data_IF_531106396717
#
_entry.id   IF_531106396717
#
_cell.length_a   1.000
_cell.length_b   1.000
_cell.length_c   1.000
_cell.angle_alpha   90.00
_cell.angle_beta   90.00
_cell.angle_gamma   90.00
#
_symmetry.space_group_name_H-M   'P 1'
#
loop_
_entity.id
_entity.type
_entity.pdbx_description
1 polymer ?
#
# COMPACT_ATOMS: atom_id res chain seq x y z
N UNK A 1 11.10 6.97 6.65
CA UNK A 1 10.93 6.88 5.32
C UNK A 1 10.13 7.68 4.30
N UNK A 2 10.14 7.65 2.65
CA UNK A 2 9.86 7.84 1.68
C UNK A 2 9.55 7.06 0.75
N UNK A 3 8.23 6.53 0.17
CA UNK A 3 7.83 5.85 -1.39
C UNK A 3 6.93 7.08 -2.27
N UNK A 4 7.49 6.62 -3.29
CA UNK A 4 7.13 7.97 -4.01
C UNK A 4 6.80 6.78 -5.60
N UNK A 5 5.88 6.20 -6.05
CA UNK A 5 5.67 5.45 -7.15
C UNK A 5 4.90 6.13 -8.18
N UNK A 6 5.31 5.93 -9.36
CA UNK A 6 4.54 5.82 -10.91
C UNK A 6 4.48 4.54 -11.72
N UNK A 7 3.16 4.16 -12.01
CA UNK A 7 2.89 3.17 -12.39
C UNK A 7 2.37 3.63 -13.77
N UNK A 8 2.80 2.95 -14.88
CA UNK A 8 2.02 3.43 -16.13
C UNK A 8 1.95 2.26 -16.93
N UNK A 9 0.45 2.00 -17.20
CA UNK A 9 -0.16 0.60 -18.06
C UNK A 9 -0.34 0.57 -19.31
N UNK A 10 -0.53 0.34 -20.30
CA UNK A 10 -1.20 0.06 -21.65
C UNK A 10 -0.97 -1.09 -22.04
N UNK A 11 -2.46 -1.76 -22.97
CA UNK A 11 -2.73 -2.47 -23.44
C UNK A 11 -2.64 -2.16 -25.47
N UNK A 12 -1.99 -3.26 -25.91
CA UNK A 12 -2.23 -3.14 -27.16
C UNK A 12 -3.64 -3.00 -27.71
N UNK A 13 -3.62 -2.72 -28.87
CA UNK A 13 -5.33 -3.07 -29.82
C UNK A 13 -5.54 -4.35 -29.85
N UNK A 14 -6.63 -4.61 -30.14
CA UNK A 14 -7.40 -5.54 -30.24
C UNK A 14 -8.91 -5.46 -30.54
N UNK A 15 -9.15 -6.58 -31.07
CA UNK A 15 -10.76 -6.76 -31.97
C UNK A 15 -11.86 -7.18 -30.73
N UNK A 16 -12.88 -6.08 -30.46
CA UNK A 16 -13.63 -6.00 -29.84
C UNK A 16 -15.11 -6.17 -30.60
N UNK A 17 -16.24 -6.71 -31.27
CA UNK A 17 -17.39 -6.78 -31.86
C UNK A 17 -17.96 -6.16 -31.41
N UNK A 18 -18.33 -6.10 -29.79
CA UNK A 18 -19.28 -5.63 -28.74
C UNK A 18 -18.69 -5.18 -27.64
N UNK A 19 -19.23 -3.69 -27.24
CA UNK A 19 -18.56 -2.82 -26.07
C UNK A 19 -19.55 -2.41 -25.16
N UNK A 20 -19.40 -2.88 -23.97
CA UNK A 20 -20.38 -2.49 -22.61
C UNK A 20 -19.80 -1.94 -22.16
N UNK A 21 -20.56 -0.88 -20.60
CA UNK A 21 -20.22 0.08 -20.27
C UNK A 21 -19.36 -0.97 -19.29
N UNK A 22 -19.00 -2.19 -18.68
CA UNK A 22 -18.28 -2.91 -18.40
C UNK A 22 -17.18 -3.34 -18.82
N UNK A 23 -16.55 -3.23 -20.32
CA UNK A 23 -15.80 -3.66 -20.95
C UNK A 23 -14.38 -3.28 -20.73
N UNK A 24 -13.60 -4.12 -21.31
CA UNK A 24 -12.03 -3.19 -22.01
C UNK A 24 -12.14 -2.91 -23.03
N UNK A 25 -11.95 -1.03 -23.87
CA UNK A 25 -11.84 -0.60 -24.89
C UNK A 25 -11.11 -1.44 -25.30
N UNK A 26 -11.60 -1.70 -27.17
CA UNK A 26 -10.44 -2.31 -27.62
C UNK A 26 -9.00 -1.04 -28.07
N UNK A 27 -9.29 -0.24 -27.85
CA UNK A 27 -8.23 1.45 -28.04
C UNK A 27 -8.37 2.04 -26.70
N UNK A 28 -7.41 2.69 -25.98
CA UNK A 28 -7.37 3.19 -25.03
C UNK A 28 -6.13 3.88 -24.86
N UNK A 29 -5.77 5.24 -24.62
CA UNK A 29 -4.58 5.65 -24.23
C UNK A 29 -3.51 5.26 -23.09
N UNK A 30 -2.49 4.96 -22.98
CA UNK A 30 -2.18 4.57 -21.37
C UNK A 30 -2.69 5.63 -20.75
N UNK A 31 -2.43 4.83 -19.47
CA UNK A 31 -3.33 5.18 -17.93
C UNK A 31 -1.87 5.25 -17.02
N UNK A 32 -1.93 6.08 -15.93
CA UNK A 32 -1.04 6.30 -15.11
C UNK A 32 -1.73 6.85 -13.69
N UNK A 33 -0.65 6.14 -12.90
CA UNK A 33 -1.33 6.42 -11.59
C UNK A 33 0.40 7.00 -10.67
N UNK A 34 -0.23 7.73 -9.61
CA UNK A 34 1.34 8.34 -8.93
C UNK A 34 0.99 8.71 -7.40
N UNK A 35 1.72 8.03 -6.70
CA UNK A 35 1.37 8.35 -5.61
C UNK A 35 2.70 8.57 -4.59
N UNK A 36 2.86 9.08 -3.55
CA UNK A 36 3.48 9.78 -2.67
C UNK A 36 3.51 9.57 -1.28
N UNK A 37 3.85 8.40 -0.57
CA UNK A 37 3.41 8.14 1.00
C UNK A 37 4.90 8.62 1.71
N UNK A 38 4.58 9.68 2.51
CA UNK A 38 5.36 9.56 3.80
C UNK A 38 5.10 8.48 5.01
N UNK A 39 6.36 7.97 5.33
CA UNK A 39 5.99 7.04 6.79
C UNK A 39 6.87 7.84 7.97
N UNK A 40 5.92 8.16 8.67
CA UNK A 40 6.35 9.02 9.74
C UNK A 40 6.40 8.50 11.25
N UNK A 41 7.42 8.45 11.75
CA UNK A 41 7.17 7.76 13.50
C UNK A 41 7.95 8.52 14.36
N UNK A 42 7.50 8.49 15.67
CA UNK A 42 8.04 9.13 17.02
C UNK A 42 7.92 8.22 17.76
N UNK A 43 9.13 7.81 18.70
CA UNK A 43 8.95 7.80 20.38
C UNK A 43 8.48 8.49 21.07
N UNK A 44 7.29 8.54 21.95
CA UNK A 44 6.85 9.03 22.39
C UNK A 44 7.29 8.89 24.11
N UNK A 45 7.43 7.24 24.30
CA UNK A 45 8.10 7.02 25.89
C UNK A 45 8.29 5.56 25.83
N UNK A 46 8.83 4.95 26.68
CA UNK A 46 9.47 3.48 26.66
C UNK A 46 8.66 2.51 26.21
N UNK A 47 8.52 1.94 25.01
CA UNK A 47 7.85 1.10 24.29
C UNK A 47 6.86 1.75 23.55
N UNK A 48 6.95 3.27 24.18
CA UNK A 48 5.60 3.62 23.03
C UNK A 48 5.74 4.48 21.98
N UNK A 49 5.30 4.07 20.93
CA UNK A 49 5.91 4.77 19.05
C UNK A 49 3.93 5.20 18.77
N UNK A 50 4.25 6.55 17.95
CA UNK A 50 3.26 6.83 17.57
C UNK A 50 3.92 6.80 15.81
N UNK A 51 2.95 6.23 14.88
CA UNK A 51 2.83 6.82 13.50
C UNK A 51 1.78 7.23 12.88
N UNK A 52 1.79 7.62 11.28
CA UNK A 52 1.45 8.85 10.77
C UNK A 52 1.81 8.90 9.11
N UNK A 53 1.42 8.45 8.14
CA UNK A 53 1.65 8.21 6.60
C UNK A 53 0.68 9.20 5.72
N UNK A 54 0.69 10.16 5.79
CA UNK A 54 0.18 11.03 4.61
C UNK A 54 0.86 10.61 3.69
N UNK A 55 -0.29 10.68 2.37
CA UNK A 55 -0.35 10.03 1.39
C UNK A 55 -0.95 11.15 -0.02
N UNK A 56 -0.39 11.14 -0.97
CA UNK A 56 -0.87 11.98 -2.09
C UNK A 56 -1.32 10.83 -3.18
N UNK A 57 -2.55 11.46 -4.14
CA UNK A 57 -2.65 10.09 -5.18
C UNK A 57 -2.87 10.74 -5.84
N UNK A 58 -3.25 10.33 -7.41
CA UNK A 58 -3.43 10.82 -8.95
C UNK A 58 -3.78 9.54 -9.86
N UNK A 59 -4.60 9.99 -10.19
CA UNK A 59 -3.93 8.90 -11.91
C UNK A 59 -5.75 8.22 -12.07
N UNK A 60 -5.58 7.06 -12.72
CA UNK A 60 -6.53 6.07 -13.36
C UNK A 60 -5.74 4.60 -13.54
N UNK A 61 -6.65 4.02 -13.59
CA UNK A 61 -6.11 2.58 -13.94
C UNK A 61 -6.91 2.36 -15.34
N UNK A 62 -6.54 1.67 -15.91
CA UNK A 62 -6.67 0.54 -17.40
C UNK A 62 -8.62 0.82 -17.48
N UNK A 63 -9.12 1.50 -18.40
CA UNK A 63 -10.98 1.50 -18.17
C UNK A 63 -11.48 1.72 -17.00
N UNK A 64 -10.74 2.61 -16.58
CA UNK A 64 -11.08 3.05 -15.22
C UNK A 64 -11.58 1.40 -13.74
N UNK A 65 -10.97 0.63 -14.15
CA UNK A 65 -10.70 -0.89 -13.61
C UNK A 65 -11.85 -1.77 -13.86
N UNK A 66 -12.61 -1.26 -15.33
CA UNK A 66 -13.32 -2.28 -15.65
C UNK A 66 -13.10 -3.07 -16.46
N UNK A 67 -13.58 -4.37 -17.17
CA UNK A 67 -13.31 -4.68 -18.72
C UNK A 67 -12.30 -6.41 -18.56
N UNK A 68 -11.88 -6.31 -17.24
CA UNK A 68 -10.78 -6.98 -16.80
C UNK A 68 -11.13 -7.99 -15.63
N UNK A 69 -11.27 -9.34 -15.44
CA UNK A 69 -11.61 -10.28 -14.30
C UNK A 69 -10.72 -9.72 -12.83
N UNK A 70 -9.40 -9.41 -12.95
CA UNK A 70 -8.78 -8.65 -12.09
C UNK A 70 -8.26 -7.95 -12.26
N UNK A 71 -8.39 -6.55 -11.33
CA UNK A 71 -7.78 -5.34 -11.37
C UNK A 71 -6.27 -5.13 -11.75
N UNK A 72 -5.44 -4.76 -13.11
CA UNK A 72 -4.36 -4.67 -13.67
C UNK A 72 -3.48 -4.35 -12.72
N UNK A 73 -3.61 -3.34 -12.11
CA UNK A 73 -3.15 -2.89 -11.15
C UNK A 73 -3.34 -2.13 -9.56
N UNK A 74 -2.78 -2.94 -9.00
CA UNK A 74 -2.85 -2.20 -7.08
C UNK A 74 -2.33 -1.41 -7.30
N UNK A 75 -1.73 -0.21 -7.89
CA UNK A 75 -1.97 1.01 -7.15
C UNK A 75 -3.19 1.43 -7.74
N UNK A 76 -3.87 1.66 -9.06
CA UNK A 76 -4.89 1.93 -9.49
C UNK A 76 -6.27 1.65 -9.11
N UNK A 77 -6.37 0.47 -8.22
CA UNK A 77 -8.33 0.22 -7.72
C UNK A 77 -8.41 1.54 -6.99
N UNK A 78 -7.86 2.18 -6.43
CA UNK A 78 -8.13 3.85 -5.94
C UNK A 78 -9.01 4.45 -7.32
N UNK A 79 -10.40 4.96 -6.61
CA UNK A 79 -11.06 6.04 -7.28
C UNK A 79 -10.19 6.93 -8.30
N UNK A 80 -10.19 6.56 -9.87
CA UNK A 80 -9.17 7.48 -10.22
C UNK A 80 -9.69 9.18 -10.14
N UNK A 81 -8.58 9.58 -10.36
CA UNK A 81 -8.82 11.09 -10.48
C UNK A 81 -7.75 12.08 -10.46
N UNK A 82 -8.35 13.24 -11.45
CA UNK A 82 -7.55 14.16 -12.63
C UNK A 82 -6.57 14.65 -11.51
N UNK A 83 -6.76 15.90 -10.84
CA UNK A 83 -5.82 16.05 -9.80
C UNK A 83 -5.53 15.78 -8.59
N UNK A 84 -4.09 15.60 -8.05
CA UNK A 84 -3.80 14.93 -6.83
C UNK A 84 -4.35 15.33 -5.79
N UNK A 85 -4.86 14.42 -4.77
CA UNK A 85 -5.31 14.44 -3.99
C UNK A 85 -4.81 13.44 -2.72
N UNK A 86 -5.19 14.41 -1.16
CA UNK A 86 -4.67 13.55 -0.38
C UNK A 86 -5.47 12.87 0.65
N UNK A 87 -4.44 11.63 0.92
CA UNK A 87 -5.41 10.56 2.09
C UNK A 87 -4.55 10.64 3.09
N UNK A 88 -5.17 9.54 4.38
CA UNK A 88 -4.27 9.41 5.74
C UNK A 88 -4.44 7.86 5.95
N UNK A 89 -3.80 7.46 4.84
CA UNK A 89 -3.97 6.02 5.22
C UNK A 89 -3.62 4.91 6.54
N UNK A 90 -2.93 5.47 7.24
CA UNK A 90 -2.36 4.96 8.73
C UNK A 90 -2.29 6.42 9.58
N UNK A 91 -2.74 6.20 11.01
CA UNK A 91 -2.32 7.17 11.81
C UNK A 91 -3.06 6.34 13.15
N UNK A 92 -1.48 5.38 13.80
CA UNK A 92 -1.64 4.55 14.99
C UNK A 92 -0.62 5.18 16.17
N UNK A 93 -1.04 4.47 17.13
CA UNK A 93 -0.11 4.47 18.22
C UNK A 93 0.29 2.34 18.81
N UNK A 94 1.54 2.41 18.74
CA UNK A 94 1.59 1.00 19.22
C UNK A 94 2.26 1.12 20.31
N UNK A 95 2.27 0.54 21.64
CA UNK A 95 2.65 -0.05 22.37
C UNK A 95 3.32 -1.30 22.67
N UNK A 96 4.79 -1.23 23.10
CA UNK A 96 5.05 -2.78 23.26
C UNK A 96 5.96 -2.90 24.48
N UNK A 97 5.56 -3.88 25.27
CA UNK A 97 5.30 -4.31 26.51
C UNK A 97 6.60 -5.81 26.35
N UNK A 98 7.97 -5.47 27.01
CA UNK A 98 8.48 -6.53 26.38
C UNK A 98 7.90 -7.40 27.67
N UNK A 99 8.37 -8.88 27.91
CA UNK A 99 7.73 -10.31 28.64
C UNK A 99 8.99 -11.54 28.94
N UNK A 100 10.41 -10.60 28.53
CA UNK A 100 11.46 -10.75 28.77
C UNK A 100 12.55 -10.18 28.48
N UNK A 101 13.58 -10.90 29.15
CA UNK A 101 14.94 -10.07 29.33
C UNK A 101 15.95 -10.00 27.39
N UNK A 102 15.14 -11.21 26.43
CA UNK A 102 16.43 -10.61 25.17
C UNK A 102 15.83 -9.83 25.04
N UNK A 103 16.60 -9.36 23.51
CA UNK A 103 16.25 -8.08 22.84
C UNK A 103 17.30 -8.18 21.42
N UNK A 104 16.89 -7.91 20.48
CA UNK A 104 17.37 -7.73 19.23
C UNK A 104 17.61 -6.34 18.87
N UNK A 105 18.12 -6.03 17.89
CA UNK A 105 18.33 -4.76 16.98
C UNK A 105 17.70 -5.16 16.05
N UNK A 106 16.87 -4.18 15.96
CA UNK A 106 15.98 -3.74 14.50
C UNK A 106 16.11 -2.80 13.88
N UNK A 107 16.12 -2.81 12.38
CA UNK A 107 16.60 -1.58 11.39
C UNK A 107 15.55 -0.78 10.88
N UNK A 108 15.68 0.29 10.43
CA UNK A 108 14.77 1.34 10.50
C UNK A 108 13.67 0.53 8.86
N UNK A 109 12.29 1.21 8.97
CA UNK A 109 12.08 0.23 7.72
C UNK A 109 10.48 1.33 7.60
N UNK A 110 9.55 0.93 6.87
CA UNK A 110 8.27 1.75 6.86
C UNK A 110 7.19 1.04 7.81
N UNK A 111 7.04 2.55 8.67
CA UNK A 111 6.35 2.25 10.16
C UNK A 111 7.26 1.32 11.35
N UNK A 112 8.24 1.37 11.17
CA UNK A 112 9.09 0.87 12.51
C UNK A 112 10.18 1.86 12.20
N UNK A 113 10.53 1.73 13.31
CA UNK A 113 12.08 2.68 13.89
C UNK A 113 13.06 2.11 14.30
N UNK A 114 14.26 2.46 13.53
CA UNK A 114 15.30 1.48 14.17
C UNK A 114 15.64 1.72 15.57
N UNK A 115 16.44 0.48 15.91
CA UNK A 115 16.71 0.29 17.37
C UNK A 115 16.36 -0.94 18.06
N UNK A 116 16.74 -1.29 19.57
CA UNK A 116 16.31 -2.42 20.03
C UNK A 116 15.10 -2.74 20.11
N UNK A 117 14.42 -3.98 20.46
CA UNK A 117 13.32 -4.03 20.94
C UNK A 117 13.55 -5.85 21.39
N UNK A 118 12.53 -5.66 22.14
CA UNK A 118 12.13 -7.06 23.11
C UNK A 118 11.84 -8.09 22.12
N UNK A 119 12.55 -9.53 22.16
CA UNK A 119 12.40 -10.32 21.35
C UNK A 119 10.93 -11.01 21.71
N UNK A 120 10.86 -11.58 23.23
CA UNK A 120 9.60 -11.75 23.75
C UNK A 120 8.96 -10.80 24.00
N UNK A 121 7.31 -10.67 23.33
CA UNK A 121 6.83 -9.13 23.65
C UNK A 121 4.88 -9.41 23.57
N UNK A 122 4.50 -8.46 23.68
CA UNK A 122 3.25 -8.23 23.87
C UNK A 122 3.73 -6.81 23.07
N UNK A 123 2.36 -6.49 21.90
CA UNK A 123 2.35 -5.53 21.12
C UNK A 123 1.03 -5.13 21.07
N UNK A 124 0.78 -4.03 21.65
CA UNK A 124 -0.43 -3.35 21.38
C UNK A 124 -0.74 -2.36 20.16
N UNK A 125 -1.78 -2.47 19.18
CA UNK A 125 -1.63 -1.09 18.19
C UNK A 125 -2.94 -1.02 17.76
N UNK A 126 -3.33 0.67 18.48
CA UNK A 126 -4.53 1.26 17.99
C UNK A 126 -4.51 2.66 17.51
N UNK A 127 -5.63 2.87 16.37
CA UNK A 127 -5.77 3.53 15.21
C UNK A 127 -6.44 3.45 13.91
N UNK A 128 -6.08 3.95 13.31
CA UNK A 128 -6.20 3.98 11.72
C UNK A 128 -4.94 2.87 11.35
N UNK A 129 -5.61 1.86 10.64
CA UNK A 129 -4.31 0.80 11.05
C UNK A 129 -5.17 0.07 9.51
N UNK A 130 -4.10 -0.86 8.22
CA UNK A 130 -4.35 -1.80 8.00
C UNK A 130 -4.63 -3.61 8.65
N UNK A 131 -5.41 -4.05 8.37
CA UNK A 131 -5.67 -5.52 8.35
C UNK A 131 -4.21 -6.14 8.06
N UNK A 132 -4.45 -5.97 6.79
CA UNK A 132 -2.89 -6.64 6.20
C UNK A 132 -1.66 -6.53 6.65
N UNK A 133 -1.56 -5.16 6.68
CA UNK A 133 -0.14 -5.19 7.58
C UNK A 133 0.50 -5.47 8.40
N UNK A 134 -0.68 -6.27 8.94
CA UNK A 134 -0.36 -6.57 9.98
C UNK A 134 -0.52 -8.30 10.25
N UNK A 135 -1.83 -9.24 9.29
CA UNK A 135 -2.28 -10.20 9.31
C UNK A 135 -1.67 -10.82 7.87
N UNK A 136 -1.29 -10.37 6.97
CA UNK A 136 -1.27 -11.12 5.73
C UNK A 136 0.08 -10.22 5.09
N UNK A 137 1.07 -9.99 5.98
CA UNK A 137 2.73 -9.98 5.76
C UNK A 137 2.94 -10.81 4.27
N UNK A 138 2.70 -11.08 3.40
CA UNK A 138 3.51 -11.86 2.85
C UNK A 138 4.38 -11.34 1.97
N UNK A 139 5.99 -12.26 2.57
CA UNK A 139 7.34 -11.79 1.93
C UNK A 139 7.69 -11.33 0.64
N UNK A 140 6.93 -11.75 -0.24
CA UNK A 140 7.01 -11.73 -1.83
C UNK A 140 6.08 -11.19 -2.48
N UNK A 141 4.69 -10.57 -1.90
CA UNK A 141 3.53 -9.66 -3.09
C UNK A 141 2.64 -9.53 -1.65
N UNK A 142 2.96 -8.49 -1.41
CA UNK A 142 2.45 -7.39 -0.39
C UNK A 142 2.42 -6.29 -0.86
N UNK A 143 3.22 -5.20 -1.64
CA UNK A 143 3.24 -4.01 -2.12
C UNK A 143 3.08 -4.23 -3.07
N UNK A 144 2.10 -3.68 -3.88
CA UNK A 144 2.14 -3.38 -5.42
C UNK A 144 3.02 -2.47 -6.00
N UNK A 145 3.61 -1.31 -5.40
CA UNK A 145 4.49 -0.40 -5.54
C UNK A 145 6.03 -1.13 -5.58
N UNK A 146 6.53 -2.14 -5.07
CA UNK A 146 7.81 -3.43 -5.19
C UNK A 146 7.63 -4.41 -5.49
N UNK A 147 6.64 -4.78 -5.47
CA UNK A 147 6.37 -6.77 -5.82
C UNK A 147 5.66 -6.45 -7.47
N UNK A 148 4.15 -7.21 -6.90
CA UNK A 148 3.44 -7.43 -8.23
C UNK A 148 2.58 -6.50 -8.41
N UNK A 149 2.09 -5.97 -9.82
CA UNK A 149 1.42 -4.78 -10.20
C UNK A 149 0.20 -5.56 -10.31
N UNK A 150 -0.34 -6.94 -10.25
CA UNK A 150 -1.47 -7.22 -11.03
C UNK A 150 -2.30 -7.78 -9.47
N UNK A 151 -3.58 -7.03 -9.11
CA UNK A 151 -4.17 -6.51 -7.61
C UNK A 151 -4.39 -8.06 -6.92
N UNK A 152 -4.74 -9.42 -7.90
CA UNK A 152 -5.11 -11.01 -7.46
C UNK A 152 -3.63 -11.96 -6.82
N UNK A 153 -2.63 -11.23 -7.44
CA UNK A 153 -1.62 -11.63 -6.94
C UNK A 153 -0.66 -11.33 -5.25
N UNK A 154 -1.22 -10.38 -4.71
CA UNK A 154 -1.26 -9.55 -3.98
C UNK A 154 -2.26 -9.41 -2.65
N UNK A 155 -1.13 -10.42 -1.73
CA UNK A 155 -1.90 -10.30 -0.65
C UNK A 155 -2.90 -11.49 -0.44
N UNK A 156 -3.91 -11.50 0.21
CA UNK A 156 -4.97 -12.74 0.57
C UNK A 156 -5.94 -12.64 -0.83
N UNK A 157 -5.77 -11.78 -2.19
CA UNK A 157 -6.14 -11.87 -3.29
C UNK A 157 -6.84 -10.33 -4.03
#
# INVERSE_FOLDING_TARGET
HVQATKTTQRHGSFKSPYVGPNSLPPHESAKETVDVTLFLGLRLWKGGEFYVNPEIDQGYGLAGTLGVAGFTSGGAYKVGHDSFYGRLPRAFLRQTIALGDGTSEVESGANRLAGTRPDERLTLTLGKISVVDLFDSNRYAHDPRADFLHWPLIDGG
#
